data_IF_185118774853
#
_entry.id   IF_185118774853
#
_cell.length_a   1.000
_cell.length_b   1.000
_cell.length_c   1.000
_cell.angle_alpha   90.00
_cell.angle_beta   90.00
_cell.angle_gamma   90.00
#
_symmetry.space_group_name_H-M   'P 1'
#
loop_
_entity.id
_entity.type
_entity.pdbx_description
1 polymer ?
#
# COMPACT_ATOMS: atom_id res chain seq x y z
N UNK A 1 -14.25 -53.38 -27.02
CA UNK A 1 -13.80 -53.68 -25.59
C UNK A 1 -12.78 -52.60 -24.77
N UNK A 2 -11.50 -53.20 -24.86
CA UNK A 2 -10.45 -52.47 -24.17
C UNK A 2 -10.05 -51.27 -25.28
N UNK A 3 -10.45 -51.35 -26.12
CA UNK A 3 -10.10 -49.60 -26.83
C UNK A 3 -11.30 -49.06 -26.96
N UNK A 4 -12.50 -49.16 -27.05
CA UNK A 4 -12.97 -48.62 -26.56
C UNK A 4 -13.42 -47.18 -25.52
N UNK A 5 -12.97 -48.39 -24.37
CA UNK A 5 -12.86 -47.83 -22.74
C UNK A 5 -11.50 -46.65 -23.02
N UNK A 6 -10.33 -47.46 -23.90
CA UNK A 6 -9.13 -46.15 -23.73
C UNK A 6 -9.81 -45.10 -24.66
N UNK A 7 -10.47 -45.06 -25.33
CA UNK A 7 -10.79 -43.67 -25.41
C UNK A 7 -12.02 -43.09 -25.37
N UNK A 8 -12.76 -43.45 -24.53
CA UNK A 8 -13.26 -43.00 -24.03
C UNK A 8 -12.74 -42.02 -22.83
N UNK A 9 -12.01 -42.97 -21.94
CA UNK A 9 -10.62 -42.52 -20.94
C UNK A 9 -10.02 -41.10 -21.20
N UNK A 10 -9.18 -41.03 -22.61
CA UNK A 10 -8.64 -40.43 -23.10
C UNK A 10 -9.48 -38.88 -23.53
N UNK A 11 -10.90 -39.17 -24.36
CA UNK A 11 -11.60 -37.89 -24.45
C UNK A 11 -11.96 -37.70 -22.91
N UNK A 12 -12.38 -38.15 -21.91
CA UNK A 12 -12.95 -37.48 -20.85
C UNK A 12 -11.23 -37.05 -19.96
N UNK A 13 -10.20 -37.14 -20.27
CA UNK A 13 -9.12 -36.38 -19.82
C UNK A 13 -8.91 -35.13 -20.51
N UNK A 14 -9.15 -35.14 -21.78
CA UNK A 14 -8.85 -33.76 -22.96
C UNK A 14 -10.30 -32.98 -22.37
N UNK A 15 -11.37 -33.31 -22.08
CA UNK A 15 -12.29 -32.74 -21.95
C UNK A 15 -11.75 -31.79 -20.41
N UNK A 16 -11.52 -32.27 -19.41
CA UNK A 16 -10.97 -32.30 -18.46
C UNK A 16 -9.91 -30.69 -18.45
N UNK A 17 -8.96 -31.17 -19.17
CA UNK A 17 -8.20 -30.24 -19.34
C UNK A 17 -8.67 -29.15 -20.26
N UNK A 18 -9.35 -28.87 -21.00
CA UNK A 18 -10.01 -28.27 -21.49
C UNK A 18 -10.94 -27.25 -20.36
N UNK A 19 -11.74 -27.59 -19.54
CA UNK A 19 -12.49 -27.34 -18.46
C UNK A 19 -11.53 -26.27 -17.03
N UNK A 20 -10.43 -26.94 -16.78
CA UNK A 20 -9.33 -26.43 -16.68
C UNK A 20 -8.72 -25.62 -16.79
N UNK A 21 -8.20 -25.03 -18.09
CA UNK A 21 -7.83 -23.91 -19.25
C UNK A 21 -8.78 -23.08 -18.13
N UNK A 22 -10.18 -23.39 -19.17
CA UNK A 22 -11.54 -22.35 -19.42
C UNK A 22 -11.47 -21.71 -17.83
N UNK A 23 -11.33 -22.67 -16.51
CA UNK A 23 -11.22 -21.96 -15.19
C UNK A 23 -10.29 -21.22 -14.94
N UNK A 24 -9.05 -21.16 -14.88
CA UNK A 24 -7.91 -20.60 -14.81
C UNK A 24 -7.90 -19.39 -15.94
N UNK A 25 -8.57 -19.17 -17.06
CA UNK A 25 -8.21 -17.99 -17.56
C UNK A 25 -9.59 -16.97 -17.07
N UNK A 26 -10.86 -17.68 -16.86
CA UNK A 26 -12.15 -17.08 -15.75
C UNK A 26 -10.92 -16.65 -14.54
N UNK A 27 -10.59 -17.32 -13.56
CA UNK A 27 -10.16 -17.13 -12.24
C UNK A 27 -8.78 -15.90 -12.66
N UNK A 28 -7.99 -15.68 -13.73
CA UNK A 28 -7.00 -14.59 -13.69
C UNK A 28 -8.06 -13.24 -14.37
N UNK A 29 -9.06 -13.60 -14.88
CA UNK A 29 -9.42 -12.31 -15.98
C UNK A 29 -10.57 -11.73 -14.45
N UNK A 30 -11.12 -12.52 -13.17
CA UNK A 30 -11.54 -12.29 -12.74
C UNK A 30 -10.76 -11.08 -11.14
N UNK A 31 -9.80 -11.50 -11.12
CA UNK A 31 -8.54 -11.18 -10.36
C UNK A 31 -8.21 -9.95 -11.24
N UNK A 32 -8.21 -9.60 -12.46
CA UNK A 32 -7.55 -8.73 -13.11
C UNK A 32 -8.84 -7.71 -12.80
N UNK A 33 -10.17 -7.59 -12.98
CA UNK A 33 -11.28 -7.10 -12.90
C UNK A 33 -11.19 -6.55 -11.16
N UNK A 34 -10.99 -7.63 -9.87
CA UNK A 34 -11.27 -7.47 -9.23
C UNK A 34 -9.89 -5.94 -8.73
N UNK A 35 -8.93 -6.06 -9.42
CA UNK A 35 -7.94 -5.30 -9.27
C UNK A 35 -8.12 -4.07 -9.93
N UNK A 36 -8.70 -4.02 -10.48
CA UNK A 36 -8.87 -3.00 -11.41
C UNK A 36 -10.01 -2.11 -10.49
N UNK A 37 -10.73 -2.10 -10.02
CA UNK A 37 -12.11 -2.10 -9.42
C UNK A 37 -11.37 -1.29 -7.46
N UNK A 38 -10.27 -2.48 -7.18
CA UNK A 38 -9.85 -2.16 -5.93
C UNK A 38 -8.71 -0.62 -6.25
N UNK A 39 -8.14 -0.58 -7.72
CA UNK A 39 -7.46 0.41 -7.37
C UNK A 39 -8.07 1.64 -7.73
N UNK A 40 -9.34 1.45 -8.33
CA UNK A 40 -10.24 2.85 -8.58
C UNK A 40 -11.29 3.24 -7.44
N UNK A 41 -11.30 2.43 -6.15
CA UNK A 41 -11.60 2.67 -4.83
C UNK A 41 -10.98 3.30 -4.50
N UNK A 42 -9.21 2.89 -4.35
CA UNK A 42 -8.17 3.62 -3.81
C UNK A 42 -8.09 5.26 -4.22
N UNK A 43 -8.44 5.23 -4.85
CA UNK A 43 -8.09 6.56 -6.00
C UNK A 43 -9.46 7.92 -5.31
N UNK A 44 -10.53 6.92 -4.94
CA UNK A 44 -11.92 7.60 -4.12
C UNK A 44 -11.34 7.87 -2.88
N UNK A 45 -10.48 7.44 -2.28
CA UNK A 45 -10.15 7.00 -0.81
C UNK A 45 -9.02 8.16 -1.13
N UNK A 46 -7.78 8.50 -1.77
CA UNK A 46 -7.25 9.69 -1.55
C UNK A 46 -7.87 10.68 -2.07
N UNK A 47 -9.25 10.67 -3.01
CA UNK A 47 -9.74 12.29 -2.64
C UNK A 47 -10.21 13.18 -1.96
N UNK A 48 -10.39 12.06 -0.66
CA UNK A 48 -10.83 12.66 0.55
C UNK A 48 -9.74 13.49 1.43
N UNK A 49 -8.85 12.83 0.93
CA UNK A 49 -7.15 13.69 1.62
C UNK A 49 -6.55 14.67 0.37
N UNK A 50 -7.37 15.19 -0.59
CA UNK A 50 -6.47 16.38 -1.22
C UNK A 50 -6.26 17.46 -1.12
N UNK A 51 -7.00 17.74 0.18
CA UNK A 51 -6.53 18.92 0.77
C UNK A 51 -4.71 18.92 1.30
N UNK A 52 -4.69 17.53 2.22
CA UNK A 52 -3.18 17.43 2.72
C UNK A 52 -2.48 17.03 1.39
N UNK A 53 -2.76 16.21 0.30
CA UNK A 53 -2.19 16.18 -0.53
C UNK A 53 -0.98 17.23 -1.23
N UNK A 54 -2.37 18.12 -1.63
CA UNK A 54 -1.87 19.59 -1.90
C UNK A 54 -0.87 20.28 -1.72
N UNK A 55 -1.48 20.13 -0.19
CA UNK A 55 -0.58 20.98 1.13
C UNK A 55 1.01 20.49 1.21
N UNK A 56 1.15 19.34 1.15
CA UNK A 56 2.33 18.39 0.94
C UNK A 56 3.16 18.70 -0.52
N UNK A 57 2.55 18.79 -1.49
CA UNK A 57 3.27 18.65 -2.92
C UNK A 57 4.59 19.73 -2.55
N UNK A 58 5.33 19.74 -3.98
CA UNK A 58 6.02 20.64 -4.28
C UNK A 58 5.26 22.45 -4.61
N UNK A 59 5.38 23.23 -4.03
CA UNK A 59 4.99 24.28 -4.10
C UNK A 59 3.05 24.55 -2.93
N UNK A 60 3.08 23.66 -2.76
CA UNK A 60 2.22 23.80 -1.74
C UNK A 60 2.05 24.21 -0.13
N UNK A 61 1.35 24.44 0.39
CA UNK A 61 1.38 25.30 1.85
C UNK A 61 2.23 24.65 3.07
N UNK A 62 2.57 23.72 3.13
CA UNK A 62 3.55 22.82 4.05
C UNK A 62 4.33 22.03 3.39
N UNK A 63 4.89 22.65 1.91
CA UNK A 63 6.13 22.00 1.29
C UNK A 63 7.56 22.70 1.85
N UNK A 64 7.46 23.65 2.30
CA UNK A 64 8.66 24.61 2.20
C UNK A 64 9.27 24.19 3.94
N UNK A 65 10.71 24.47 3.91
CA UNK A 65 11.25 24.33 5.28
C UNK A 65 10.59 25.21 6.19
N UNK A 66 9.99 24.15 7.59
CA UNK A 66 9.37 25.30 8.35
C UNK A 66 7.72 25.65 8.13
N UNK A 67 7.43 25.33 7.06
CA UNK A 67 5.94 24.86 7.05
C UNK A 67 5.13 23.86 7.35
N UNK A 68 4.22 23.48 8.84
CA UNK A 68 3.43 22.56 8.81
C UNK A 68 1.95 22.56 9.24
N UNK A 69 1.41 21.40 9.76
CA UNK A 69 0.23 21.92 10.08
C UNK A 69 -0.02 22.74 11.37
N UNK A 70 -0.58 23.51 11.77
CA UNK A 70 -0.76 24.55 12.83
C UNK A 70 -2.17 24.47 13.49
N UNK A 71 -2.85 23.56 13.16
CA UNK A 71 -3.80 23.88 14.66
C UNK A 71 -3.62 22.16 14.32
N UNK A 72 -4.83 21.65 15.63
CA UNK A 72 -5.07 20.39 15.63
C UNK A 72 -6.07 19.64 14.56
N UNK A 73 -6.71 20.03 13.87
CA UNK A 73 -7.58 20.15 12.92
C UNK A 73 -6.69 19.65 11.81
N UNK A 74 -6.11 20.20 11.17
CA UNK A 74 -4.61 19.96 10.06
C UNK A 74 -3.86 18.91 10.36
N UNK A 75 -3.57 18.64 11.73
CA UNK A 75 -2.81 17.43 12.16
C UNK A 75 -3.96 16.28 12.38
N UNK A 76 -5.44 16.49 12.59
CA UNK A 76 -5.91 15.29 12.03
C UNK A 76 -5.83 14.80 11.05
N UNK A 77 -6.23 15.52 9.93
CA UNK A 77 -6.11 15.50 8.54
C UNK A 77 -5.12 14.57 8.50
N UNK A 78 -3.61 15.20 8.77
CA UNK A 78 -2.13 14.40 8.24
C UNK A 78 -2.15 13.25 8.83
N UNK A 79 -2.83 12.95 9.98
CA UNK A 79 -2.67 11.77 10.48
C UNK A 79 -3.68 10.48 10.03
N UNK A 80 -5.36 11.15 9.51
CA UNK A 80 -6.18 10.64 8.84
C UNK A 80 -5.55 10.32 7.41
N UNK A 81 -4.32 10.88 6.78
CA UNK A 81 -3.73 10.39 5.64
C UNK A 81 -2.69 9.69 5.77
N UNK A 82 -2.13 9.52 6.67
CA UNK A 82 -0.95 8.45 7.01
C UNK A 82 -1.76 7.17 6.90
N UNK A 83 -2.93 7.24 8.29
CA UNK A 83 -3.15 6.09 8.48
C UNK A 83 -3.89 5.05 7.30
N UNK A 84 -4.43 5.84 6.20
CA UNK A 84 -5.06 5.36 4.89
C UNK A 84 -3.36 4.84 4.38
N UNK A 85 -2.30 5.37 3.84
CA UNK A 85 -1.02 4.78 3.70
C UNK A 85 -0.75 3.47 4.49
N UNK A 86 -0.73 3.51 5.63
CA UNK A 86 -0.72 2.26 6.38
C UNK A 86 -1.65 1.19 6.02
N UNK A 87 -3.01 1.59 5.48
CA UNK A 87 -3.71 0.37 5.16
C UNK A 87 -3.35 0.01 3.71
N UNK A 88 -2.55 0.54 2.62
CA UNK A 88 -1.93 0.06 1.61
C UNK A 88 -0.74 -0.63 1.94
N UNK A 89 0.42 -0.78 3.03
CA UNK A 89 1.12 -1.30 3.59
C UNK A 89 0.60 -2.82 4.08
N UNK A 90 -0.24 -3.27 4.53
CA UNK A 90 -1.02 -4.33 5.14
C UNK A 90 -1.12 -4.74 4.13
N UNK A 91 -2.14 -4.24 3.04
CA UNK A 91 -2.34 -5.03 1.52
C UNK A 91 -1.68 -5.34 0.81
N UNK A 92 -0.04 -4.67 0.74
CA UNK A 92 1.21 -5.26 0.51
C UNK A 92 1.86 -6.30 1.10
N UNK A 93 1.88 -6.03 2.49
CA UNK A 93 1.96 -7.24 3.04
C UNK A 93 1.86 -8.73 3.03
N UNK A 94 0.72 -8.57 2.53
CA UNK A 94 -0.79 -9.88 2.86
C UNK A 94 -0.33 -10.21 1.42
N UNK A 95 0.66 -9.64 0.60
CA UNK A 95 0.41 -10.09 -1.04
C UNK A 95 -0.80 -9.54 -1.91
N UNK A 96 -1.44 -9.54 -1.37
CA UNK A 96 -2.85 -8.94 -2.04
C UNK A 96 -2.59 -8.06 -3.27
N UNK A 97 -2.27 -6.86 -3.26
CA UNK A 97 -1.09 -5.90 -4.02
C UNK A 97 0.24 -6.18 -4.43
N UNK A 98 0.56 -6.19 -5.46
CA UNK A 98 2.05 -6.15 -5.98
C UNK A 98 2.70 -4.93 -5.39
N UNK A 99 3.91 -4.93 -5.23
CA UNK A 99 4.76 -4.07 -4.41
C UNK A 99 4.90 -2.70 -5.57
N UNK A 100 5.17 -3.55 -6.66
CA UNK A 100 5.76 -2.04 -8.05
C UNK A 100 4.35 -1.48 -8.20
N UNK A 101 3.45 -2.00 -8.28
CA UNK A 101 2.01 -1.03 -8.83
C UNK A 101 1.63 0.09 -7.54
N UNK A 102 1.90 -0.75 -6.15
CA UNK A 102 2.36 0.60 -5.21
C UNK A 102 2.94 1.52 -5.08
N UNK A 103 4.45 0.97 -5.50
CA UNK A 103 5.68 1.86 -5.64
C UNK A 103 5.11 3.08 -6.82
N UNK A 104 4.86 2.51 -7.54
CA UNK A 104 4.27 3.58 -8.76
C UNK A 104 3.43 4.74 -8.59
N UNK A 105 2.17 4.09 -7.38
CA UNK A 105 1.50 5.30 -6.94
C UNK A 105 1.75 6.19 -5.97
N UNK A 106 2.42 5.33 -5.26
CA UNK A 106 2.46 6.00 -3.58
C UNK A 106 3.54 6.35 -3.26
N UNK A 107 4.49 5.94 -3.47
CA UNK A 107 5.91 6.15 -3.25
C UNK A 107 6.40 7.87 -3.15
N UNK A 108 6.41 8.63 -4.53
CA UNK A 108 6.14 9.96 -4.07
C UNK A 108 5.25 10.75 -3.01
N UNK A 109 3.97 9.94 -2.64
CA UNK A 109 3.17 11.02 -1.43
C UNK A 109 4.00 10.78 0.24
N UNK A 110 4.32 9.35 0.14
CA UNK A 110 5.37 8.99 1.47
C UNK A 110 6.34 9.82 1.15
N UNK A 111 7.41 10.09 0.03
CA UNK A 111 8.32 11.19 0.22
C UNK A 111 8.18 12.52 0.49
N UNK A 112 6.78 12.90 0.14
CA UNK A 112 6.16 14.56 0.20
C UNK A 112 6.21 14.56 1.93
N UNK A 113 5.56 13.27 2.19
CA UNK A 113 5.25 13.21 3.82
C UNK A 113 6.84 13.40 4.68
N UNK A 114 7.55 12.50 4.00
CA UNK A 114 8.87 12.38 4.73
C UNK A 114 9.85 13.38 4.55
N UNK A 115 9.45 14.15 3.72
CA UNK A 115 10.36 15.64 3.16
C UNK A 115 9.80 16.74 4.67
N UNK A 116 8.56 16.38 4.63
CA UNK A 116 8.61 17.63 6.22
C UNK A 116 8.77 17.65 7.32
N UNK A 117 10.03 17.86 7.47
CA UNK A 117 11.00 17.90 8.30
C UNK A 117 10.26 17.81 9.81
N UNK A 118 9.14 18.74 10.16
CA UNK A 118 8.02 18.70 10.99
C UNK A 118 7.44 17.54 11.34
N UNK A 119 6.57 17.37 10.55
CA UNK A 119 5.63 15.82 10.31
C UNK A 119 6.78 14.31 10.59
N UNK A 120 7.70 14.84 10.10
CA UNK A 120 8.89 13.88 10.07
C UNK A 120 9.35 13.88 11.68
N UNK A 121 10.14 14.68 12.62
CA UNK A 121 10.27 14.95 13.76
C UNK A 121 8.92 14.49 14.74
N UNK A 122 7.76 14.94 14.83
CA UNK A 122 6.65 15.31 15.80
C UNK A 122 6.32 13.56 15.26
N UNK A 123 6.20 13.12 14.43
CA UNK A 123 5.43 11.73 14.55
C UNK A 123 6.22 10.71 14.05
N UNK A 124 7.54 10.22 13.66
CA UNK A 124 7.93 9.43 13.30
C UNK A 124 9.54 9.68 13.77
N UNK A 125 9.99 10.40 14.36
CA UNK A 125 11.19 10.44 15.02
C UNK A 125 10.77 10.94 16.65
N UNK A 126 9.54 11.52 17.28
CA UNK A 126 9.74 11.54 18.87
C UNK A 126 9.44 10.14 19.23
N UNK A 127 9.95 9.85 20.33
CA UNK A 127 9.80 8.44 20.80
C UNK A 127 8.15 8.43 21.48
N UNK A 128 7.77 9.11 21.84
CA UNK A 128 6.28 9.47 21.90
C UNK A 128 5.16 9.59 21.39
N UNK A 129 5.60 9.37 20.20
CA UNK A 129 4.89 9.12 19.15
C UNK A 129 4.89 7.89 17.99
N UNK A 130 6.40 7.54 17.78
CA UNK A 130 6.67 7.02 16.53
C UNK A 130 5.93 5.43 16.98
N UNK A 131 5.84 5.11 18.33
CA UNK A 131 4.97 3.43 18.27
C UNK A 131 3.81 3.48 17.74
N UNK A 132 3.09 4.45 17.04
CA UNK A 132 2.15 4.72 16.65
C UNK A 132 2.12 4.18 15.17
N UNK A 133 3.33 5.04 14.49
CA UNK A 133 3.52 4.68 13.27
C UNK A 133 4.79 3.85 12.45
N UNK A 134 4.75 3.03 13.57
CA UNK A 134 5.41 1.28 12.97
C UNK A 134 5.47 0.94 11.37
N UNK A 135 3.76 0.58 11.41
CA UNK A 135 3.51 0.12 9.90
C UNK A 135 3.60 1.49 8.84
N UNK A 136 3.43 2.60 8.64
CA UNK A 136 3.65 3.62 8.38
C UNK A 136 5.25 3.49 8.01
N UNK A 137 6.11 3.87 9.04
CA UNK A 137 7.59 3.54 8.77
C UNK A 137 7.95 2.69 7.96
N UNK A 138 7.69 0.97 8.26
CA UNK A 138 7.53 -0.14 7.45
C UNK A 138 7.63 0.30 6.34
N UNK A 139 6.36 1.23 5.93
CA UNK A 139 5.88 0.91 4.30
C UNK A 139 7.28 1.95 3.75
N UNK A 140 7.26 2.94 4.30
CA UNK A 140 8.38 3.84 4.25
C UNK A 140 9.76 3.14 3.62
N UNK A 141 10.24 2.24 4.84
CA UNK A 141 11.13 1.01 4.27
C UNK A 141 11.07 0.57 3.02
N UNK A 142 9.68 -0.17 3.23
CA UNK A 142 9.66 -0.97 1.63
C UNK A 142 9.37 -0.67 0.64
N UNK A 143 9.32 1.19 0.72
CA UNK A 143 9.39 1.76 -0.85
C UNK A 143 10.29 2.28 -1.07
N UNK A 144 11.49 2.09 -0.32
CA UNK A 144 12.79 2.60 -0.13
C UNK A 144 12.59 4.66 -0.59
N UNK A 145 11.78 5.28 0.79
CA UNK A 145 11.97 6.41 0.99
C UNK A 145 13.31 6.87 1.24
N UNK A 146 13.69 8.00 0.34
CA UNK A 146 15.37 8.70 0.55
C UNK A 146 15.17 9.29 2.45
N UNK A 147 16.14 8.93 2.65
CA UNK A 147 17.04 9.63 4.51
C UNK A 147 16.15 8.17 5.44
N UNK A 148 14.93 7.34 4.56
CA UNK A 148 14.49 6.81 5.90
C UNK A 148 15.08 5.60 6.72
N UNK A 149 16.66 5.54 6.19
CA UNK A 149 17.64 4.85 7.64
C UNK A 149 17.96 5.65 8.31
N UNK A 150 18.19 7.11 8.12
CA UNK A 150 18.38 7.75 8.92
C UNK A 150 17.59 7.95 10.12
N UNK A 151 16.52 7.73 10.30
CA UNK A 151 15.49 7.17 11.49
C UNK A 151 16.15 6.17 12.01
N UNK A 152 17.05 5.99 13.16
CA UNK A 152 17.42 5.50 14.10
C UNK A 152 16.09 3.97 14.46
N UNK A 153 16.94 3.01 13.87
CA UNK A 153 16.65 1.61 14.16
C UNK A 153 16.11 1.42 16.14
N UNK A 154 15.23 2.14 16.30
CA UNK A 154 15.12 2.05 18.03
C UNK A 154 14.62 0.55 17.80
N UNK A 155 15.23 -0.33 18.84
CA UNK A 155 14.93 -1.75 18.93
C UNK A 155 13.87 -1.97 18.99
N UNK A 156 13.09 -2.27 17.59
CA UNK A 156 11.70 -3.15 17.35
C UNK A 156 11.59 -4.19 18.17
N UNK A 157 12.22 -4.92 19.14
CA UNK A 157 12.02 -6.17 19.55
C UNK A 157 10.94 -6.39 20.15
N UNK A 158 9.90 -5.23 20.10
CA UNK A 158 8.24 -5.84 20.60
C UNK A 158 7.61 -6.61 19.66
N UNK A 159 7.30 -7.64 19.95
CA UNK A 159 6.51 -8.66 19.50
C UNK A 159 5.32 -8.03 18.74
N UNK A 160 5.21 -9.37 17.46
CA UNK A 160 3.88 -9.24 16.58
C UNK A 160 2.51 -8.83 17.77
N UNK A 161 1.55 -7.86 17.68
CA UNK A 161 0.10 -7.89 18.25
C UNK A 161 -0.75 -8.71 17.32
N UNK A 162 -0.85 -9.93 18.20
CA UNK A 162 -1.56 -11.11 17.83
C UNK A 162 -2.97 -10.83 18.38
#
# INVERSE_FOLDING_TARGET
LSREANQTVAEQIDLSREANRAVAEQLQLSRTIALGEFLLNVDKMFDQHQEVHLALRPGGKWSQKGNAPQSGEEWAKVEDYMGLMEQYYVLVDKGIIDKEIVRHFIKYRLQNIFNNETIRKTRLEDPTQRYRWTQFIAFCKLLEIEGIDELADGDHSQEPIV
#
